data_IF_834853778615
#
_entry.id   IF_834853778615
#
_cell.length_a   1.000
_cell.length_b   1.000
_cell.length_c   1.000
_cell.angle_alpha   90.00
_cell.angle_beta   90.00
_cell.angle_gamma   90.00
#
_symmetry.space_group_name_H-M   'P 1'
#
loop_
_entity.id
_entity.type
_entity.pdbx_description
1 polymer ?
#
# COMPACT_ATOMS: atom_id res chain seq x y z
N UNK A 1 -15.49 -4.62 -3.50
CA UNK A 1 -14.21 -4.07 -3.00
C UNK A 1 -15.27 -2.68 -2.93
N UNK A 2 -15.58 -1.56 -1.97
CA UNK A 2 -15.95 -0.32 -2.04
C UNK A 2 -15.21 1.01 -2.17
N UNK A 3 -13.81 0.54 -2.53
CA UNK A 3 -12.79 1.41 -2.69
C UNK A 3 -12.04 0.81 -3.74
N UNK A 4 -11.79 1.93 -5.15
CA UNK A 4 -10.99 2.11 -6.38
C UNK A 4 -10.06 2.28 -6.34
N UNK A 5 -9.15 2.93 -4.57
CA UNK A 5 -7.95 3.68 -4.97
C UNK A 5 -7.40 3.58 -3.68
N UNK A 6 -6.16 2.97 -3.51
CA UNK A 6 -5.21 2.49 -2.74
C UNK A 6 -3.83 3.39 -2.65
N UNK A 7 -3.42 3.78 -1.44
CA UNK A 7 -2.17 4.53 -1.52
C UNK A 7 -1.22 3.70 -0.96
N UNK A 8 0.20 3.24 -1.66
CA UNK A 8 1.43 2.75 -1.21
C UNK A 8 2.70 3.35 -0.71
N UNK A 9 2.94 3.38 0.90
CA UNK A 9 4.19 4.42 0.90
C UNK A 9 5.18 3.54 1.35
N UNK A 10 6.26 3.60 1.11
CA UNK A 10 7.42 3.37 2.40
C UNK A 10 8.72 4.38 2.42
N UNK A 11 9.10 4.23 3.24
CA UNK A 11 10.40 5.14 3.60
C UNK A 11 11.24 4.83 2.58
N UNK A 12 12.78 5.80 2.17
CA UNK A 12 13.91 5.39 1.78
C UNK A 12 14.32 4.75 2.40
N UNK A 13 15.27 3.75 2.19
CA UNK A 13 15.50 3.17 0.58
C UNK A 13 14.42 2.14 -0.59
N UNK A 14 14.20 2.51 -1.27
CA UNK A 14 13.04 1.87 -1.80
C UNK A 14 12.93 0.38 -2.27
N UNK A 15 14.66 0.51 -2.06
CA UNK A 15 15.13 -1.22 -2.44
C UNK A 15 15.09 -2.33 -1.43
N UNK A 16 14.13 -2.03 -0.39
CA UNK A 16 13.96 -2.82 1.21
C UNK A 16 12.23 -2.28 1.62
N UNK A 17 11.75 -3.53 1.92
CA UNK A 17 10.58 -2.96 3.00
C UNK A 17 10.78 -2.08 4.22
N UNK A 18 10.18 -1.93 5.12
CA UNK A 18 8.46 -2.41 4.67
C UNK A 18 7.90 -1.08 4.15
N UNK A 19 6.45 -1.73 3.36
CA UNK A 19 5.82 -1.11 2.83
C UNK A 19 4.36 -0.90 3.61
N UNK A 20 3.71 0.21 3.64
CA UNK A 20 2.42 0.53 4.34
C UNK A 20 1.70 0.36 2.89
N UNK A 21 0.65 -0.48 3.40
CA UNK A 21 -0.13 -0.51 1.91
C UNK A 21 -1.76 -0.32 2.56
N UNK A 22 -1.89 0.08 3.63
CA UNK A 22 -3.28 0.29 3.59
C UNK A 22 -3.41 1.14 5.41
N UNK A 23 -4.76 1.62 5.35
CA UNK A 23 -5.42 1.86 7.40
C UNK A 23 -6.05 1.35 7.22
N UNK A 24 -6.57 2.12 8.31
CA UNK A 24 -7.55 1.18 9.33
C UNK A 24 -8.87 0.70 8.43
N UNK A 25 -9.51 1.20 7.40
CA UNK A 25 -10.79 0.85 7.01
C UNK A 25 -10.12 0.13 5.49
N UNK A 26 -8.97 0.08 5.37
CA UNK A 26 -8.74 -1.12 3.92
C UNK A 26 -9.26 -2.44 3.67
N UNK A 27 -9.24 -3.16 3.08
CA UNK A 27 -9.59 -4.54 2.57
C UNK A 27 -9.17 -5.36 3.03
N UNK A 28 -9.88 -6.38 4.10
CA UNK A 28 -9.49 -6.68 5.02
C UNK A 28 -8.46 -8.41 4.35
N UNK A 29 -9.50 -8.71 3.44
CA UNK A 29 -9.08 -9.77 1.98
C UNK A 29 -7.42 -8.89 1.05
N UNK A 30 -7.69 -8.22 0.76
CA UNK A 30 -6.63 -7.14 0.16
C UNK A 30 -5.25 -7.19 0.76
N UNK A 31 -5.54 -7.00 1.95
CA UNK A 31 -4.38 -7.15 3.16
C UNK A 31 -3.78 -8.04 3.08
N UNK A 32 -4.69 -9.30 3.47
CA UNK A 32 -3.81 -10.79 3.38
C UNK A 32 -3.44 -11.03 2.06
N UNK A 33 -3.77 -11.03 0.91
CA UNK A 33 -3.24 -11.15 -0.52
C UNK A 33 -1.47 -10.68 -0.46
N UNK A 34 -1.32 -9.34 0.38
CA UNK A 34 0.12 -8.35 0.49
C UNK A 34 0.69 -8.99 1.48
N UNK A 35 0.28 -10.08 2.39
CA UNK A 35 0.82 -10.42 3.66
C UNK A 35 1.03 -9.18 4.52
N UNK A 36 0.20 -8.47 4.24
CA UNK A 36 0.26 -7.17 5.54
C UNK A 36 -0.23 -7.52 6.61
N UNK A 37 0.23 -7.01 7.96
CA UNK A 37 -0.04 -7.11 9.63
C UNK A 37 -1.03 -5.27 9.81
N UNK A 38 -1.66 -5.80 10.70
CA UNK A 38 -2.19 -4.53 11.31
C UNK A 38 -1.44 -4.23 12.19
N UNK A 39 -0.77 -2.90 11.87
CA UNK A 39 0.25 -2.24 13.24
C UNK A 39 -0.11 -0.91 13.98
N UNK A 40 -0.04 -0.90 14.98
CA UNK A 40 -0.28 0.73 15.83
C UNK A 40 1.26 0.87 16.06
N UNK A 41 1.60 2.09 15.31
CA UNK A 41 2.88 2.91 16.46
C UNK A 41 2.56 3.66 17.40
N UNK A 42 3.34 3.64 18.02
CA UNK A 42 3.44 4.61 19.07
C UNK A 42 3.79 5.73 18.80
N UNK A 43 2.32 6.63 18.87
CA UNK A 43 2.14 8.02 19.10
C UNK A 43 1.04 7.99 17.76
N UNK A 44 1.13 6.98 17.02
CA UNK A 44 0.15 7.28 16.25
C UNK A 44 -1.74 6.97 16.94
N UNK A 45 -2.53 7.37 16.39
CA UNK A 45 -3.59 7.12 16.95
C UNK A 45 -4.78 6.06 16.01
N UNK A 46 -4.10 5.98 14.64
CA UNK A 46 -4.90 5.08 13.99
C UNK A 46 -3.78 3.81 13.87
N UNK A 47 -4.42 2.50 13.01
CA UNK A 47 -3.58 1.42 12.79
C UNK A 47 -3.27 1.68 11.34
N UNK A 48 -2.63 0.91 10.90
CA UNK A 48 -2.34 1.24 9.59
C UNK A 48 -2.00 -0.67 9.48
N UNK A 49 -1.75 -0.83 7.95
CA UNK A 49 -1.50 -2.14 7.43
C UNK A 49 0.11 -1.81 6.65
N UNK A 50 0.76 -2.99 7.14
CA UNK A 50 2.30 -3.12 6.90
C UNK A 50 2.77 -4.37 6.62
N UNK A 51 3.57 -4.93 5.13
CA UNK A 51 4.09 -5.61 4.66
C UNK A 51 5.94 -5.75 4.73
N UNK A 52 6.35 -6.62 4.89
CA UNK A 52 7.66 -6.38 4.86
C UNK A 52 8.69 -6.59 3.30
N UNK A 53 7.33 -6.83 2.63
CA UNK A 53 7.75 -6.63 1.06
C UNK A 53 8.68 -5.16 0.64
N UNK A 54 9.72 -5.17 -0.40
CA UNK A 54 9.46 -4.02 -0.69
C UNK A 54 8.75 -3.54 -1.75
N UNK A 55 8.68 -2.24 -2.01
CA UNK A 55 7.18 -1.30 -2.67
C UNK A 55 7.64 -2.30 -4.56
N UNK A 56 8.21 -2.70 -5.04
CA UNK A 56 8.10 -2.79 -6.06
C UNK A 56 6.92 -4.40 -6.02
N UNK A 57 7.78 -5.06 -5.01
CA UNK A 57 7.09 -6.47 -4.79
C UNK A 57 5.53 -6.77 -4.71
N UNK A 58 5.17 -5.29 -3.81
CA UNK A 58 3.79 -4.64 -3.39
C UNK A 58 2.82 -4.01 -5.11
N UNK A 59 3.79 -3.33 -5.95
CA UNK A 59 3.19 -2.98 -7.03
C UNK A 59 3.01 -4.14 -8.09
N UNK A 60 3.85 -4.84 -7.90
CA UNK A 60 3.55 -6.21 -9.03
C UNK A 60 2.51 -7.14 -8.40
N UNK A 61 2.38 -7.20 -7.44
CA UNK A 61 1.39 -8.05 -6.96
C UNK A 61 0.01 -6.86 -6.92
N UNK A 62 -0.08 -6.18 -6.70
CA UNK A 62 -0.88 -5.30 -6.63
C UNK A 62 -1.49 -5.07 -8.39
N UNK A 63 -0.79 -4.79 -9.47
CA UNK A 63 -1.02 -4.87 -10.80
C UNK A 63 -1.56 -6.29 -11.42
N UNK A 64 -1.02 -7.19 -10.26
CA UNK A 64 -1.54 -9.22 -11.06
C UNK A 64 -3.15 -8.24 -10.45
N UNK A 65 -3.57 -8.10 -9.30
CA UNK A 65 -5.07 -7.71 -9.14
C UNK A 65 -5.94 -6.77 -9.72
N UNK A 66 -5.11 -6.13 -10.79
CA UNK A 66 -6.13 -5.37 -11.84
C UNK A 66 -5.85 -3.72 -11.16
N UNK A 67 -4.64 -3.38 -10.28
CA UNK A 67 -4.98 -1.69 -10.12
C UNK A 67 -3.67 -1.22 -10.65
N UNK A 68 -3.52 -0.36 -11.33
CA UNK A 68 -3.09 0.49 -12.24
C UNK A 68 -2.46 1.99 -11.86
N UNK A 69 -0.77 2.92 -11.33
CA UNK A 69 -0.86 3.40 -11.00
C UNK A 69 -0.95 4.57 -11.50
N UNK A 70 -1.76 5.40 -10.61
CA UNK A 70 -2.15 7.09 -11.29
C UNK A 70 -1.72 8.01 -10.97
N UNK A 71 -0.53 7.96 -9.64
CA UNK A 71 0.29 9.07 -9.55
C UNK A 71 1.48 8.25 -8.52
N UNK A 72 2.69 9.27 -8.66
CA UNK A 72 3.78 8.96 -7.84
C UNK A 72 4.26 10.32 -6.82
N UNK A 73 4.49 10.56 -5.92
CA UNK A 73 4.57 11.95 -5.40
C UNK A 73 6.22 11.29 -3.87
N UNK A 74 6.85 12.28 -3.74
CA UNK A 74 8.01 12.15 -2.73
C UNK A 74 7.25 13.22 -1.40
N UNK A 75 7.33 13.05 -0.22
CA UNK A 75 6.99 13.71 0.69
C UNK A 75 8.18 13.53 1.76
N UNK A 76 8.97 14.15 2.10
CA UNK A 76 10.32 14.18 3.28
C UNK A 76 10.89 13.15 2.31
N UNK A 77 11.19 11.67 3.51
CA UNK A 77 11.93 10.91 3.55
C UNK A 77 10.93 9.73 3.05
N UNK A 78 9.93 9.72 2.30
CA UNK A 78 8.49 8.50 1.94
C UNK A 78 8.51 9.16 0.52
N UNK A 79 8.41 7.72 -0.23
CA UNK A 79 7.62 7.76 -1.69
C UNK A 79 6.55 7.27 -1.46
N UNK A 80 5.14 7.53 -1.98
CA UNK A 80 3.96 7.38 -1.73
C UNK A 80 3.89 6.93 -3.86
N UNK A 81 2.97 5.86 -3.64
CA UNK A 81 2.24 5.64 -5.30
C UNK A 81 0.63 5.58 -4.78
N UNK A 82 0.32 6.37 -5.99
CA UNK A 82 -1.48 6.09 -5.64
C UNK A 82 -1.88 4.94 -6.92
N UNK A 83 -2.47 3.80 -6.33
CA UNK A 83 -3.22 3.20 -7.08
C UNK A 83 -4.56 2.78 -6.99
N UNK A 84 -4.93 2.54 -8.45
CA UNK A 84 -6.32 2.68 -9.09
C UNK A 84 -6.84 1.35 -9.29
N UNK A 85 -7.93 1.02 -9.04
CA UNK A 85 -8.39 -0.31 -9.87
C UNK A 85 -8.83 -0.40 -11.18
N UNK A 86 -8.56 -1.15 -11.67
CA UNK A 86 -9.05 -0.79 -13.53
C UNK A 86 -10.58 -1.30 -13.42
N UNK A 87 -11.60 -0.37 -13.61
CA UNK A 87 -12.94 -0.65 -13.93
C UNK A 87 -12.95 -1.64 -15.18
N UNK A 88 -13.60 -3.22 -15.12
CA UNK A 88 -13.74 -3.77 -16.17
C UNK A 88 -15.02 -3.03 -16.59
N UNK A 89 -15.03 -2.73 -17.87
CA UNK A 89 -16.32 -2.22 -18.61
C UNK A 89 -17.07 -3.72 -19.03
#
# INVERSE_FOLDING_TARGET
>A
MPFEHLLVSTQIRCETGPTVVGDANSDQKLMALLEAQKVHRFGNTFPEFLTEWPPRKVLDRLSDLGFSICGIAGAGQTVIWTMRRERRD
#
